data_IF_014152624461
#
_entry.id   IF_014152624461
#
_cell.length_a   1.000
_cell.length_b   1.000
_cell.length_c   1.000
_cell.angle_alpha   90.00
_cell.angle_beta   90.00
_cell.angle_gamma   90.00
#
_symmetry.space_group_name_H-M   'P 1'
#
loop_
_entity.id
_entity.type
_entity.pdbx_description
1 polymer ?
#
# COMPACT_ATOMS: atom_id res chain seq x y z
N UNK A 1 -14.83 10.84 32.40
CA UNK A 1 -15.04 11.68 31.11
C UNK A 1 -13.98 10.83 30.21
N UNK A 2 -13.83 9.97 28.99
CA UNK A 2 -13.18 9.64 28.10
C UNK A 2 -12.56 11.10 27.52
N UNK A 3 -11.14 11.07 27.13
CA UNK A 3 -10.72 12.12 26.88
C UNK A 3 -10.95 11.77 25.54
N UNK A 4 -11.66 12.64 24.41
CA UNK A 4 -11.65 12.78 22.97
C UNK A 4 -10.39 12.66 22.28
N UNK A 5 -9.77 11.66 21.87
CA UNK A 5 -9.21 11.69 20.86
C UNK A 5 -9.36 10.88 19.69
N UNK A 6 -10.10 11.41 19.03
CA UNK A 6 -10.47 10.75 17.87
C UNK A 6 -10.59 11.95 16.72
N UNK A 7 -10.04 12.95 16.76
CA UNK A 7 -9.28 13.97 15.51
C UNK A 7 -8.95 12.54 14.77
N UNK A 8 -9.26 12.51 13.86
CA UNK A 8 -8.75 11.64 12.17
C UNK A 8 -7.59 12.91 11.51
N UNK A 9 -6.45 12.91 12.45
CA UNK A 9 -5.73 13.62 11.60
C UNK A 9 -5.04 12.21 11.19
N UNK A 10 -4.47 12.71 9.53
CA UNK A 10 -3.94 11.83 8.83
C UNK A 10 -2.40 11.92 9.15
N UNK A 11 -2.03 10.85 10.35
CA UNK A 11 -0.86 10.01 10.63
C UNK A 11 0.55 9.97 9.29
N UNK A 12 1.22 10.42 9.08
CA UNK A 12 2.08 10.68 8.32
C UNK A 12 3.78 9.71 8.84
N UNK A 13 3.18 8.01 8.24
CA UNK A 13 4.72 7.45 9.08
C UNK A 13 5.23 7.22 7.69
N UNK A 14 6.50 7.04 7.84
CA UNK A 14 7.80 6.78 6.68
C UNK A 14 8.21 4.89 7.19
N UNK A 15 8.16 4.28 5.91
CA UNK A 15 8.79 2.95 5.68
C UNK A 15 9.66 3.14 4.74
N UNK A 16 11.03 2.72 4.85
CA UNK A 16 12.03 2.67 3.79
C UNK A 16 11.97 1.07 2.68
N UNK A 17 12.14 1.84 1.74
CA UNK A 17 11.46 0.63 0.84
C UNK A 17 12.63 1.06 -0.57
N UNK A 18 13.29 -0.22 -1.15
CA UNK A 18 14.21 -0.14 -2.30
C UNK A 18 13.71 0.91 -2.78
N UNK A 19 14.90 1.69 -3.88
CA UNK A 19 14.19 2.87 -4.78
C UNK A 19 13.45 2.36 -6.23
N UNK A 20 14.51 0.57 -6.46
CA UNK A 20 13.96 -0.09 -7.82
C UNK A 20 12.02 -0.14 -7.61
N UNK A 21 11.67 -0.20 -5.98
CA UNK A 21 10.17 -0.84 -6.04
C UNK A 21 9.41 0.65 -6.20
N UNK A 22 10.20 1.41 -5.77
CA UNK A 22 9.73 3.07 -5.92
C UNK A 22 9.01 3.54 -7.40
N UNK A 23 10.16 2.96 -7.93
CA UNK A 23 9.94 3.21 -9.20
C UNK A 23 8.68 2.49 -10.08
N UNK A 24 8.80 1.38 -9.47
CA UNK A 24 7.62 0.36 -10.14
C UNK A 24 6.42 0.37 -9.67
N UNK A 25 6.09 1.55 -8.24
CA UNK A 25 5.13 1.85 -8.30
C UNK A 25 4.84 3.20 -8.68
N UNK A 26 5.18 3.98 -8.86
CA UNK A 26 5.46 5.25 -9.81
C UNK A 26 4.81 4.97 -11.25
N UNK A 27 5.32 3.54 -11.86
CA UNK A 27 5.18 3.61 -13.24
C UNK A 27 3.38 2.49 -13.37
N UNK A 28 2.97 1.75 -12.51
CA UNK A 28 2.18 1.36 -11.96
C UNK A 28 0.72 2.13 -11.57
N UNK A 29 1.47 3.43 -10.32
CA UNK A 29 -0.16 4.38 -10.73
C UNK A 29 -0.14 5.01 -12.02
N UNK A 30 1.04 5.35 -12.52
CA UNK A 30 1.00 6.10 -13.83
C UNK A 30 -0.28 4.95 -14.97
N UNK A 31 -0.03 3.84 -14.72
CA UNK A 31 -0.78 2.88 -16.19
C UNK A 31 -1.81 2.66 -15.77
N UNK A 32 -2.47 2.85 -14.11
CA UNK A 32 -3.36 2.62 -13.92
C UNK A 32 -4.61 3.75 -14.11
N UNK A 33 -3.59 5.60 -14.28
CA UNK A 33 -4.61 6.37 -14.51
C UNK A 33 -4.94 6.55 -16.22
N UNK A 34 -3.68 5.92 -16.80
CA UNK A 34 -3.71 5.90 -18.25
C UNK A 34 -5.17 4.74 -18.71
N UNK A 35 -5.05 3.79 -17.97
CA UNK A 35 -5.88 2.23 -18.22
C UNK A 35 -8.08 2.55 -18.06
N UNK A 36 -7.51 3.75 -17.00
CA UNK A 36 -9.17 3.79 -16.14
C UNK A 36 -9.22 5.13 -16.84
N UNK A 37 -9.11 5.72 -18.09
CA UNK A 37 -9.27 6.92 -18.46
C UNK A 37 -9.12 8.47 -17.76
N UNK A 38 -9.13 8.14 -16.09
CA UNK A 38 -9.22 9.18 -14.80
C UNK A 38 -8.74 10.07 -15.41
N UNK A 39 -9.16 11.17 -15.34
CA UNK A 39 -8.62 12.76 -15.47
C UNK A 39 -7.69 12.80 -14.46
N UNK A 40 -7.78 12.63 -13.18
CA UNK A 40 -6.95 12.78 -12.53
C UNK A 40 -5.55 11.38 -12.42
N UNK A 41 -4.90 11.73 -12.52
CA UNK A 41 -3.71 10.86 -12.71
C UNK A 41 -3.16 10.93 -10.69
N UNK A 42 -4.16 9.04 -10.48
CA UNK A 42 -3.25 8.54 -9.30
C UNK A 42 -1.62 8.92 -8.59
N UNK A 43 -2.26 9.37 -7.57
CA UNK A 43 -0.77 9.22 -6.86
C UNK A 43 0.12 7.60 -6.50
N UNK A 44 1.49 7.88 -6.11
CA UNK A 44 2.15 6.28 -5.84
C UNK A 44 1.54 6.42 -4.27
N UNK A 45 0.98 7.11 -3.83
CA UNK A 45 0.76 7.00 -2.27
C UNK A 45 -0.19 6.66 -2.32
N UNK A 46 -1.61 7.30 -3.32
CA UNK A 46 -2.73 6.85 -3.11
C UNK A 46 -2.70 5.34 -3.55
N UNK A 47 -2.09 4.90 -5.03
CA UNK A 47 -2.02 3.76 -4.90
C UNK A 47 -1.18 2.48 -3.64
N UNK A 48 -0.26 3.01 -3.17
CA UNK A 48 0.49 2.58 -2.01
C UNK A 48 -0.84 1.87 -0.88
N UNK A 49 -1.28 3.10 -0.43
CA UNK A 49 -2.86 3.48 0.45
C UNK A 49 -3.69 2.09 -0.19
N UNK A 50 -4.30 2.00 -1.14
CA UNK A 50 -5.35 1.08 -1.71
C UNK A 50 -4.70 -0.24 -1.53
N UNK A 51 -3.20 -0.55 -1.85
CA UNK A 51 -2.30 -1.58 -1.94
C UNK A 51 -2.59 -2.19 -0.45
N UNK A 52 -2.16 -1.25 0.70
CA UNK A 52 -2.52 -1.66 1.85
C UNK A 52 -3.56 -2.20 2.43
N UNK A 53 -4.93 -1.29 2.19
CA UNK A 53 -6.02 -1.22 2.21
C UNK A 53 -6.82 -2.25 1.79
N UNK A 54 -6.24 -2.98 1.17
CA UNK A 54 -6.98 -4.21 0.11
C UNK A 54 -6.26 -5.54 0.32
N UNK A 55 -5.11 -5.47 0.20
CA UNK A 55 -4.43 -6.58 -0.12
C UNK A 55 -3.36 -7.21 1.18
N UNK A 56 -3.23 -6.29 2.35
CA UNK A 56 -2.16 -6.17 3.27
C UNK A 56 -2.18 -7.99 3.85
N UNK A 57 -3.68 -8.16 4.74
CA UNK A 57 -3.97 -9.20 4.66
C UNK A 57 -3.51 -11.04 4.07
N UNK A 58 -3.97 -10.86 2.79
CA UNK A 58 -3.54 -11.34 2.12
C UNK A 58 -2.15 -12.04 1.84
N UNK A 59 -1.32 -10.99 1.23
CA UNK A 59 -0.15 -10.93 1.52
C UNK A 59 0.89 -11.07 2.70
N UNK A 60 0.30 -11.16 3.99
CA UNK A 60 0.65 -11.75 5.18
C UNK A 60 0.32 -12.94 5.56
N UNK A 61 -0.86 -13.42 5.02
CA UNK A 61 -1.14 -15.16 4.89
C UNK A 61 -0.39 -15.84 3.84
N UNK A 62 -0.06 -15.42 3.21
CA UNK A 62 0.78 -15.86 1.66
C UNK A 62 1.91 -16.35 2.65
N UNK A 63 2.75 -15.33 2.92
CA UNK A 63 3.73 -15.14 3.70
C UNK A 63 3.98 -16.15 4.95
N UNK A 64 3.00 -16.17 6.23
CA UNK A 64 3.09 -17.06 7.03
C UNK A 64 3.04 -18.49 6.15
N UNK A 65 2.24 -18.78 5.28
CA UNK A 65 2.67 -19.99 4.52
C UNK A 65 3.65 -20.59 3.91
N UNK A 66 4.00 -19.53 3.46
CA UNK A 66 5.51 -19.71 2.68
C UNK A 66 6.57 -20.09 3.67
N UNK A 67 6.18 -19.63 4.78
CA UNK A 67 7.34 -19.58 5.63
C UNK A 67 7.22 -21.47 6.86
N UNK A 68 6.08 -21.62 6.79
CA UNK A 68 5.76 -22.72 7.09
C UNK A 68 6.17 -23.83 5.97
N UNK A 69 5.76 -23.88 4.40
CA UNK A 69 6.49 -24.93 3.83
C UNK A 69 8.39 -24.86 3.56
N UNK A 70 8.76 -23.60 3.95
CA UNK A 70 10.23 -23.67 4.14
C UNK A 70 11.02 -24.44 5.12
N UNK A 71 9.97 -24.92 6.50
CA UNK A 71 10.77 -26.00 7.36
C UNK A 71 9.72 -27.08 7.50
N UNK A 72 9.30 -27.91 6.48
CA UNK A 72 8.88 -28.88 6.46
C UNK A 72 9.96 -29.48 4.86
#
# INVERSE_FOLDING_TARGET
MASSEDESTTKTSSVYIRPVRVDALNRAAIRVSYETNSLRRISPSELARYLIDNYLEQAVKELIAESAKKKS
#
